data_IF_961927065927
#
_entry.id   IF_961927065927
#
_cell.length_a   1.000
_cell.length_b   1.000
_cell.length_c   1.000
_cell.angle_alpha   90.00
_cell.angle_beta   90.00
_cell.angle_gamma   90.00
#
_symmetry.space_group_name_H-M   'P 1'
#
loop_
_entity.id
_entity.type
_entity.pdbx_description
1 polymer ?
#
# COMPACT_ATOMS: atom_id res chain seq x y z
N UNK A 1 -11.76 -18.27 7.37
CA UNK A 1 -12.11 -16.91 7.77
C UNK A 1 -13.08 -16.33 6.61
N UNK A 2 -14.14 -15.70 7.27
CA UNK A 2 -15.43 -14.72 6.33
C UNK A 2 -14.33 -13.45 5.89
N UNK A 3 -14.61 -13.60 4.27
CA UNK A 3 -14.35 -12.38 3.61
C UNK A 3 -14.96 -11.36 4.11
N UNK A 4 -14.83 -10.18 3.50
CA UNK A 4 -14.99 -8.54 3.60
C UNK A 4 -15.01 -8.03 5.05
N UNK A 5 -14.27 -8.57 5.73
CA UNK A 5 -14.52 -8.40 7.02
C UNK A 5 -13.45 -7.69 7.75
N UNK A 6 -13.21 -7.14 9.08
CA UNK A 6 -12.12 -6.68 9.39
C UNK A 6 -11.94 -7.53 10.37
N UNK A 7 -11.47 -8.06 11.31
CA UNK A 7 -11.13 -8.66 12.34
C UNK A 7 -10.58 -7.63 13.65
N UNK A 8 -11.26 -7.93 15.16
CA UNK A 8 -10.76 -7.05 16.05
C UNK A 8 -10.03 -7.96 16.56
N UNK A 9 -8.83 -8.46 16.53
CA UNK A 9 -7.72 -9.34 17.21
C UNK A 9 -6.19 -8.87 17.12
N UNK A 10 -5.29 -9.19 17.96
CA UNK A 10 -4.20 -9.67 17.63
C UNK A 10 -3.53 -9.68 16.25
N UNK A 11 -2.06 -9.49 14.91
CA UNK A 11 -1.77 -9.80 14.25
C UNK A 11 -1.57 -11.42 14.11
N UNK A 12 -1.14 -11.57 15.39
CA UNK A 12 -0.47 -13.06 15.22
C UNK A 12 -1.50 -14.27 15.51
N UNK A 13 -2.25 -14.09 16.45
CA UNK A 13 -3.73 -14.59 16.42
C UNK A 13 -4.59 -14.93 15.09
N UNK A 14 -4.83 -13.80 14.46
CA UNK A 14 -5.28 -13.68 13.12
C UNK A 14 -4.47 -14.48 12.09
N UNK A 15 -3.29 -13.95 12.00
CA UNK A 15 -2.22 -14.61 10.67
C UNK A 15 -2.27 -16.78 11.10
N UNK A 16 -2.35 -17.06 12.75
CA UNK A 16 -2.49 -18.29 12.57
C UNK A 16 -3.94 -18.69 12.21
N UNK A 17 -4.72 -18.28 12.18
CA UNK A 17 -6.04 -18.46 11.63
C UNK A 17 -6.35 -18.32 10.04
N UNK A 18 -5.53 -17.57 9.24
CA UNK A 18 -4.88 -17.63 8.17
C UNK A 18 -4.88 -18.37 7.12
N UNK A 19 -5.29 -18.72 6.20
CA UNK A 19 -5.11 -19.83 5.63
C UNK A 19 -3.66 -19.25 4.59
N UNK A 20 -2.90 -21.08 4.68
CA UNK A 20 -1.75 -20.11 3.46
C UNK A 20 -2.18 -20.70 2.49
N UNK A 21 -1.25 -19.95 1.36
CA UNK A 21 -1.23 -19.40 0.06
C UNK A 21 -2.84 -18.90 -0.43
N UNK A 22 -3.43 -18.16 0.20
CA UNK A 22 -4.61 -17.80 0.09
C UNK A 22 -4.72 -16.40 -0.45
N UNK A 23 -3.89 -15.83 0.34
CA UNK A 23 -3.82 -14.16 -0.40
C UNK A 23 -3.28 -13.59 -1.37
N UNK A 24 -3.88 -13.00 -2.58
CA UNK A 24 -3.45 -12.98 -3.61
C UNK A 24 -2.68 -11.33 -3.49
N UNK A 25 -2.90 -10.66 -2.76
CA UNK A 25 -2.20 -9.40 -2.52
C UNK A 25 -2.42 -8.76 -1.04
N UNK A 26 -1.42 -8.68 -0.51
CA UNK A 26 -0.98 -7.95 1.00
C UNK A 26 -0.80 -6.60 0.91
N UNK A 27 -1.14 -5.66 1.40
CA UNK A 27 -0.84 -4.59 1.68
C UNK A 27 -0.70 -4.03 3.40
N UNK A 28 0.46 -3.73 3.81
CA UNK A 28 0.92 -3.85 5.31
C UNK A 28 1.11 -2.28 4.94
N UNK A 29 0.51 -1.85 6.18
CA UNK A 29 0.92 -0.74 7.04
C UNK A 29 1.29 -0.72 8.75
N UNK A 30 2.40 -0.98 8.72
CA UNK A 30 2.29 -1.87 10.27
C UNK A 30 2.92 -0.67 11.24
N UNK A 31 3.43 -0.13 12.52
CA UNK A 31 4.06 0.48 13.08
C UNK A 31 4.99 0.66 13.00
N UNK A 32 5.42 1.96 13.13
CA UNK A 32 6.85 2.50 12.47
C UNK A 32 7.85 2.87 13.52
N UNK A 33 7.30 2.71 14.85
CA UNK A 33 8.48 2.88 16.32
C UNK A 33 8.28 4.75 16.42
N UNK A 34 7.45 5.64 15.81
CA UNK A 34 7.65 7.03 15.63
C UNK A 34 6.90 7.28 16.84
N UNK A 35 6.25 6.72 17.83
CA UNK A 35 5.70 7.29 19.06
C UNK A 35 4.19 7.58 18.78
N UNK A 36 3.38 7.71 17.82
CA UNK A 36 2.58 8.36 17.61
C UNK A 36 1.12 7.85 18.31
N UNK A 37 1.50 7.01 18.84
CA UNK A 37 0.23 6.28 19.68
C UNK A 37 0.38 5.25 20.24
N UNK A 38 -0.09 4.59 21.14
CA UNK A 38 -0.18 3.40 22.31
C UNK A 38 1.06 2.14 21.30
N UNK A 39 -0.05 2.06 20.26
CA UNK A 39 0.41 0.82 19.53
C UNK A 39 1.34 0.96 18.41
N UNK A 40 2.04 1.83 18.37
CA UNK A 40 3.62 2.87 17.88
C UNK A 40 4.28 2.83 18.37
N UNK A 41 4.12 2.34 19.68
CA UNK A 41 5.70 2.23 20.98
C UNK A 41 6.31 1.23 21.38
N UNK A 42 7.28 1.24 20.87
CA UNK A 42 8.28 0.35 21.26
C UNK A 42 9.13 0.57 22.54
N UNK A 43 9.68 -0.59 23.30
CA UNK A 43 10.82 0.10 24.50
C UNK A 43 12.23 0.49 24.03
N UNK A 44 12.71 -0.18 22.27
CA UNK A 44 13.54 -0.19 21.91
C UNK A 44 13.79 -0.14 20.12
N UNK A 45 14.48 -0.36 19.68
CA UNK A 45 14.61 -0.83 18.33
C UNK A 45 14.78 -2.40 18.02
N UNK A 46 15.57 -2.53 18.52
CA UNK A 46 15.85 -4.59 18.96
C UNK A 46 14.31 -5.17 19.02
N UNK A 47 13.01 -4.58 20.42
CA UNK A 47 11.96 -5.15 20.32
C UNK A 47 11.09 -4.86 19.00
N UNK A 48 11.25 -4.01 18.70
CA UNK A 48 10.22 -3.51 17.29
C UNK A 48 10.63 -4.04 16.13
N UNK A 49 12.40 -4.21 15.93
CA UNK A 49 12.38 -5.23 14.52
C UNK A 49 11.86 -6.90 15.25
N UNK A 50 11.96 -7.16 16.29
CA UNK A 50 11.91 -8.71 16.74
C UNK A 50 10.31 -8.79 16.41
N UNK A 51 9.49 -7.80 16.73
CA UNK A 51 7.95 -7.68 16.34
C UNK A 51 8.00 -7.57 14.96
N UNK A 52 8.82 -7.19 14.27
CA UNK A 52 8.19 -6.94 13.23
C UNK A 52 8.89 -7.91 11.88
N UNK A 53 10.09 -8.91 12.37
CA UNK A 53 10.35 -9.82 11.50
C UNK A 53 9.59 -11.16 11.80
N UNK A 54 8.95 -11.40 13.36
CA UNK A 54 7.93 -12.21 13.69
C UNK A 54 6.42 -12.08 13.19
N UNK A 55 5.95 -10.95 12.53
CA UNK A 55 4.71 -11.10 11.69
C UNK A 55 5.51 -11.23 9.96
N UNK A 56 6.70 -10.65 9.39
CA UNK A 56 6.80 -10.28 8.93
C UNK A 56 6.57 -12.45 8.02
N UNK A 57 7.42 -12.75 8.98
CA UNK A 57 7.77 -14.37 8.73
C UNK A 57 5.90 -15.00 8.96
N UNK A 58 4.99 -14.57 9.36
CA UNK A 58 3.68 -15.38 9.94
C UNK A 58 2.87 -15.03 8.22
N UNK A 59 3.60 -13.97 7.35
CA UNK A 59 2.50 -13.42 6.65
C UNK A 59 2.92 -13.87 4.99
N UNK A 60 4.56 -14.43 5.16
CA UNK A 60 4.75 -14.59 3.97
C UNK A 60 4.28 -16.38 3.28
N UNK A 61 3.90 -17.20 4.40
CA UNK A 61 3.60 -18.55 4.05
C UNK A 61 1.76 -17.87 3.31
N UNK A 62 1.18 -16.96 4.07
CA UNK A 62 -0.34 -16.76 3.93
C UNK A 62 -0.55 -16.37 2.20
N UNK A 63 0.62 -15.39 1.74
CA UNK A 63 0.08 -15.29 0.35
C UNK A 63 0.65 -16.76 -0.71
N UNK A 64 -0.04 -16.00 -1.73
CA UNK A 64 -0.20 -17.10 -2.53
C UNK A 64 1.22 -16.86 -3.71
N UNK A 65 1.69 -18.56 -4.13
CA UNK A 65 2.87 -18.34 -5.23
C UNK A 65 3.02 -17.21 -6.26
N UNK A 66 1.79 -16.96 -6.69
CA UNK A 66 1.30 -15.93 -7.68
C UNK A 66 1.45 -14.30 -7.23
N UNK A 67 1.40 -14.92 -5.81
CA UNK A 67 0.70 -13.43 -5.09
C UNK A 67 2.08 -11.94 -5.01
N UNK A 68 1.91 -10.59 -4.55
CA UNK A 68 2.66 -9.92 -3.90
C UNK A 68 2.38 -9.13 -2.86
N UNK A 69 3.16 -8.65 -2.45
CA UNK A 69 2.55 -7.68 -1.20
C UNK A 69 3.66 -6.20 -1.42
N UNK A 70 3.25 -5.20 -0.44
CA UNK A 70 3.41 -4.11 -0.01
C UNK A 70 3.91 -3.86 1.61
N UNK A 71 4.45 -3.44 1.64
CA UNK A 71 5.23 -2.67 3.05
C UNK A 71 5.71 -1.31 3.45
N UNK A 72 4.35 -0.35 3.78
CA UNK A 72 5.13 0.49 4.00
C UNK A 72 5.99 1.01 5.51
N UNK A 73 6.66 1.92 5.24
CA UNK A 73 7.59 2.49 6.28
C UNK A 73 8.40 3.21 6.09
N UNK A 74 8.95 4.29 7.23
CA UNK A 74 10.34 4.70 7.28
C UNK A 74 11.24 4.46 6.45
N UNK A 75 11.99 5.65 5.81
CA UNK A 75 13.35 4.68 4.57
C UNK A 75 14.05 3.98 5.89
N UNK A 76 14.31 4.57 6.73
CA UNK A 76 15.20 3.57 7.39
C UNK A 76 14.99 2.31 8.32
N UNK A 77 13.67 2.06 8.57
CA UNK A 77 12.96 0.89 8.89
C UNK A 77 12.51 -0.26 7.58
N UNK A 78 12.90 0.29 6.29
CA UNK A 78 12.47 -0.23 5.52
C UNK A 78 13.61 -0.72 4.68
N UNK A 79 14.70 -0.10 5.18
CA UNK A 79 16.31 -0.81 4.80
C UNK A 79 16.59 -1.99 5.41
N UNK A 80 15.66 -2.05 7.21
CA UNK A 80 16.34 -3.19 7.59
C UNK A 80 15.23 -4.60 6.94
N UNK A 81 13.98 -3.60 6.94
CA UNK A 81 12.91 -5.19 6.58
C UNK A 81 13.67 -5.40 4.98
N UNK A 82 14.44 -4.75 4.13
CA UNK A 82 14.71 -4.82 3.30
C UNK A 82 16.00 -6.26 3.49
N UNK A 83 16.77 -5.73 3.88
CA UNK A 83 17.77 -6.43 4.58
C UNK A 83 17.34 -8.13 5.00
N UNK A 84 16.22 -7.59 5.62
CA UNK A 84 15.62 -9.45 6.59
C UNK A 84 15.28 -10.18 5.58
N UNK A 85 14.27 -9.31 4.49
CA UNK A 85 13.74 -10.04 3.32
C UNK A 85 14.39 -10.87 2.15
N UNK A 86 15.89 -10.32 1.72
CA UNK A 86 17.19 -10.78 1.46
C UNK A 86 17.51 -12.09 1.46
N UNK A 87 16.87 -12.93 2.61
CA UNK A 87 17.42 -14.22 3.22
C UNK A 87 15.29 -14.71 3.10
N UNK A 88 14.50 -14.34 2.60
CA UNK A 88 13.07 -15.06 2.57
C UNK A 88 12.45 -15.98 0.82
N UNK A 89 12.07 -16.66 0.76
CA UNK A 89 11.63 -16.77 -0.37
C UNK A 89 10.52 -15.86 -0.89
N UNK A 90 11.11 -14.55 -1.13
CA UNK A 90 10.71 -13.48 -1.95
C UNK A 90 10.83 -12.80 -2.76
N UNK A 91 10.94 -12.17 -3.63
CA UNK A 91 11.54 -11.42 -4.98
C UNK A 91 11.38 -9.97 -5.19
N UNK A 92 12.40 -8.86 -4.57
CA UNK A 92 12.35 -7.69 -4.64
C UNK A 92 11.90 -7.44 -6.11
N UNK A 93 11.22 -6.23 -5.81
CA UNK A 93 10.70 -5.72 -7.14
C UNK A 93 10.75 -4.16 -7.07
N UNK A 94 10.74 -3.20 -6.07
CA UNK A 94 11.15 -2.28 -6.49
C UNK A 94 11.16 -2.01 -4.62
N UNK A 95 12.14 -0.61 -4.52
CA UNK A 95 11.65 0.43 -3.32
C UNK A 95 11.03 1.90 -3.86
N UNK A 96 9.73 1.85 -3.56
CA UNK A 96 9.08 2.97 -3.72
C UNK A 96 9.05 4.11 -3.01
N UNK A 97 9.24 5.66 -3.64
CA UNK A 97 9.52 6.22 -2.27
C UNK A 97 7.65 7.24 -2.64
N UNK A 98 7.78 7.40 -2.08
CA UNK A 98 6.14 8.06 -1.41
C UNK A 98 6.42 9.71 -1.06
N UNK A 99 6.60 10.40 -2.12
CA UNK A 99 6.61 11.90 -1.84
C UNK A 99 5.47 12.67 -1.15
N UNK A 100 5.29 12.87 0.12
CA UNK A 100 4.28 13.94 0.29
C UNK A 100 4.94 15.73 0.19
N UNK A 101 3.99 16.23 -0.15
CA UNK A 101 4.15 17.82 -0.50
C UNK A 101 3.92 18.85 1.15
N UNK A 102 3.11 17.88 1.44
CA UNK A 102 2.78 18.82 3.22
C UNK A 102 3.10 18.49 4.17
N UNK A 103 4.32 17.89 3.91
CA UNK A 103 5.14 17.72 5.37
C UNK A 103 5.75 18.85 6.05
N UNK A 104 5.54 19.02 7.48
CA UNK A 104 6.27 19.87 8.82
C UNK A 104 7.83 19.78 8.56
N UNK A 105 8.25 20.83 8.11
CA UNK A 105 9.69 21.39 8.15
C UNK A 105 9.99 22.13 9.13
N UNK A 106 10.57 21.35 10.54
CA UNK A 106 10.88 22.12 11.69
C UNK A 106 12.13 21.65 12.30
N UNK A 107 12.88 20.67 11.46
CA UNK A 107 13.87 20.62 11.62
C UNK A 107 15.19 21.70 11.18
N UNK A 108 16.02 21.53 11.85
CA UNK A 108 17.15 22.56 11.32
C UNK A 108 18.57 21.87 11.30
N UNK A 109 18.88 21.04 12.18
CA UNK A 109 19.82 20.23 11.87
C UNK A 109 19.89 19.09 11.67
N UNK A 110 19.06 18.64 10.28
CA UNK A 110 18.58 17.95 9.47
C UNK A 110 17.76 18.25 8.25
N UNK A 111 18.01 17.47 7.18
CA UNK A 111 16.76 17.89 6.24
C UNK A 111 15.02 16.71 6.70
N UNK A 112 14.26 17.88 6.77
CA UNK A 112 13.43 17.07 6.51
C UNK A 112 12.68 16.53 6.09
N UNK A 113 11.71 15.22 6.69
CA UNK A 113 11.50 14.27 6.02
C UNK A 113 9.91 14.73 5.49
N UNK A 114 9.97 14.30 3.46
CA UNK A 114 8.83 14.93 3.31
C UNK A 114 8.47 13.35 2.59
N UNK A 115 8.56 12.26 2.51
CA UNK A 115 8.90 11.19 1.88
C UNK A 115 8.17 9.35 3.12
N UNK A 116 7.78 8.57 2.64
CA UNK A 116 7.62 7.12 3.26
C UNK A 116 8.26 6.21 2.17
N UNK A 117 8.29 5.45 2.39
CA UNK A 117 9.18 4.42 1.65
C UNK A 117 8.20 2.76 1.69
N UNK A 118 7.87 2.48 0.65
CA UNK A 118 7.32 0.99 0.80
C UNK A 118 8.41 0.08 -0.43
N UNK A 119 8.46 -0.98 0.28
CA UNK A 119 8.66 -2.59 -0.44
C UNK A 119 7.86 -2.80 -1.37
N UNK A 120 8.27 -3.28 -2.50
CA UNK A 120 7.37 -4.19 -3.49
C UNK A 120 8.02 -5.21 -3.56
N UNK A 121 7.31 -6.71 -3.56
CA UNK A 121 8.00 -7.82 -3.50
C UNK A 121 6.65 -8.79 -4.41
N UNK A 122 7.29 -9.71 -4.72
CA UNK A 122 6.32 -11.07 -5.26
C UNK A 122 6.67 -12.03 -4.63
N UNK A 123 5.78 -13.07 -4.56
CA UNK A 123 6.36 -14.73 -4.23
C UNK A 123 6.97 -15.42 -5.62
N UNK A 124 6.64 -14.92 -6.29
CA UNK A 124 7.18 -16.02 -7.61
C UNK A 124 8.51 -14.22 -8.87
N UNK A 125 9.55 -14.71 -9.37
CA UNK A 125 10.48 -14.02 -9.89
C UNK A 125 9.29 -13.62 -11.20
N UNK A 126 8.57 -14.29 -11.76
CA UNK A 126 8.13 -13.72 -13.23
C UNK A 126 6.53 -14.19 -13.33
N UNK A 127 5.91 -15.15 -12.75
CA UNK A 127 4.27 -15.76 -12.76
C UNK A 127 3.77 -14.70 -11.29
N UNK A 128 3.56 -13.14 -11.24
CA UNK A 128 2.96 -12.66 -10.50
C UNK A 128 2.13 -11.26 -11.02
N UNK A 129 1.08 -11.29 -10.76
CA UNK A 129 -0.09 -10.01 -11.20
C UNK A 129 0.91 -8.47 -11.21
N UNK A 130 0.78 -8.04 -12.19
CA UNK A 130 0.77 -6.69 -12.52
C UNK A 130 0.42 -6.05 -14.19
N UNK A 131 -0.14 -5.32 -13.46
CA UNK A 131 -1.24 -4.69 -14.80
C UNK A 131 -0.59 -3.02 -15.32
N UNK A 132 0.31 -2.74 -15.55
CA UNK A 132 1.10 -2.16 -15.79
C UNK A 132 0.12 -0.70 -16.59
N UNK A 133 -0.94 -1.29 -17.27
CA UNK A 133 -1.81 -0.10 -17.90
C UNK A 133 -2.75 0.24 -17.49
N UNK A 134 -3.39 -0.24 -16.27
CA UNK A 134 -4.10 -0.06 -15.24
C UNK A 134 -3.42 1.20 -14.17
N UNK A 135 -2.09 1.52 -14.64
CA UNK A 135 -1.24 2.69 -13.41
C UNK A 135 -0.58 3.17 -14.54
N UNK A 136 -1.07 3.29 -15.35
CA UNK A 136 -0.45 4.65 -16.29
C UNK A 136 -0.32 5.63 -15.76
N UNK A 137 0.35 7.08 -15.81
CA UNK A 137 0.93 8.16 -15.42
C UNK A 137 0.24 9.10 -16.06
N UNK A 138 0.24 10.28 -16.34
CA UNK A 138 0.38 11.38 -17.08
C UNK A 138 1.49 11.87 -18.06
N UNK A 139 1.77 12.06 -19.05
CA UNK A 139 2.82 12.89 -19.81
C UNK A 139 2.84 14.38 -18.98
N UNK A 140 4.34 14.48 -18.95
CA UNK A 140 4.61 15.95 -18.34
C UNK A 140 4.54 16.82 -19.22
N UNK A 141 5.18 16.30 -20.91
CA UNK A 141 5.09 17.26 -21.99
C UNK A 141 4.43 16.91 -22.81
N UNK A 142 2.99 17.58 -22.62
CA UNK A 142 1.67 17.47 -23.58
C UNK A 142 2.12 17.20 -25.17
N UNK A 143 2.61 19.09 -25.58
CA UNK A 143 3.14 19.12 -26.97
C UNK A 143 4.29 18.21 -27.51
N UNK A 144 5.17 17.93 -26.82
CA UNK A 144 5.80 16.90 -27.31
C UNK A 144 5.38 15.32 -27.81
N UNK A 145 4.44 14.83 -26.99
CA UNK A 145 3.93 13.80 -27.02
C UNK A 145 2.67 14.17 -28.36
N UNK A 146 2.19 15.00 -28.09
CA UNK A 146 1.45 15.19 -29.52
C UNK A 146 1.88 14.94 -30.68
N UNK A 147 3.42 15.55 -30.85
CA UNK A 147 3.70 15.83 -32.06
C UNK A 147 4.52 13.94 -32.19
N UNK A 148 5.21 13.58 -30.52
CA UNK A 148 5.30 12.07 -30.96
C UNK A 148 4.46 11.23 -31.41
N UNK A 149 2.88 11.39 -31.10
CA UNK A 149 2.14 10.77 -31.50
C UNK A 149 1.60 10.62 -33.16
N UNK A 150 1.77 12.04 -33.50
CA UNK A 150 1.47 11.41 -34.97
C UNK A 150 2.95 11.17 -36.13
N UNK A 151 4.33 11.95 -35.18
CA UNK A 151 5.17 11.39 -36.25
C UNK A 151 6.11 10.39 -35.86
N UNK A 152 5.50 9.79 -34.45
CA UNK A 152 6.35 8.87 -33.95
C UNK A 152 8.24 9.51 -33.43
N UNK A 153 8.98 8.77 -32.67
CA UNK A 153 10.16 9.32 -32.39
C UNK A 153 11.03 8.25 -32.90
N UNK A 154 12.56 8.78 -33.36
CA UNK A 154 13.33 7.40 -33.70
C UNK A 154 14.01 6.88 -33.08
N UNK A 155 14.09 6.01 -32.24
CA UNK A 155 15.26 5.35 -31.63
C UNK A 155 15.49 3.57 -31.84
N UNK A 156 16.95 3.75 -31.99
CA UNK A 156 17.66 2.49 -32.70
C UNK A 156 17.04 1.91 -33.61
N UNK A 157 16.84 2.66 -34.70
CA UNK A 157 16.42 2.55 -35.76
C UNK A 157 14.91 1.91 -35.95
N UNK A 158 14.44 1.78 -34.98
CA UNK A 158 12.56 1.67 -34.80
C UNK A 158 11.92 2.67 -34.64
N UNK A 159 10.78 3.21 -34.85
CA UNK A 159 9.73 3.80 -34.66
C UNK A 159 9.07 3.61 -33.83
N UNK A 160 8.93 4.49 -32.34
CA UNK A 160 7.97 4.48 -31.45
C UNK A 160 7.18 5.75 -31.08
N UNK A 161 6.38 4.97 -30.62
CA UNK A 161 5.13 5.87 -30.56
C UNK A 161 4.70 5.87 -28.90
N UNK A 162 4.43 7.59 -27.88
CA UNK A 162 4.01 7.27 -27.05
C UNK A 162 2.70 6.59 -26.73
N UNK A 163 2.57 5.90 -25.67
CA UNK A 163 1.01 5.11 -25.61
C UNK A 163 0.11 5.91 -24.96
N UNK A 164 -0.83 6.28 -25.87
CA UNK A 164 -2.58 7.08 -25.92
C UNK A 164 -2.52 7.26 -24.04
N UNK A 165 -2.50 6.20 -23.52
CA UNK A 165 -3.07 5.96 -21.85
C UNK A 165 -1.82 6.42 -21.07
N UNK A 166 -0.53 6.85 -21.33
CA UNK A 166 0.47 7.84 -20.36
C UNK A 166 1.21 6.71 -20.65
N UNK A 167 2.55 7.32 -19.58
CA UNK A 167 4.25 6.72 -19.70
C UNK A 167 3.11 5.51 -18.69
N UNK A 168 4.22 4.98 -18.69
CA UNK A 168 4.24 3.55 -17.55
C UNK A 168 5.38 4.14 -16.45
N UNK A 169 4.03 4.07 -15.13
CA UNK A 169 4.10 4.51 -13.56
C UNK A 169 5.86 4.13 -13.17
N UNK A 170 6.21 5.49 -12.83
CA UNK A 170 7.64 4.71 -12.08
C UNK A 170 7.62 4.89 -10.42
N UNK A 171 8.64 4.41 -9.67
CA UNK A 171 8.41 4.20 -8.35
C UNK A 171 9.30 5.73 -7.49
N UNK A 172 8.58 6.48 -7.86
CA UNK A 172 8.73 7.95 -7.05
C UNK A 172 7.30 8.16 -7.52
N UNK A 173 6.17 8.11 -6.26
CA UNK A 173 5.17 8.66 -6.12
C UNK A 173 4.90 9.99 -5.61
N UNK A 174 4.44 11.25 -6.26
CA UNK A 174 3.78 12.26 -5.44
C UNK A 174 2.29 12.26 -5.35
N UNK A 175 1.91 11.99 -3.95
CA UNK A 175 0.63 11.64 -3.97
C UNK A 175 0.46 12.90 -2.28
N UNK A 176 -0.51 13.59 -2.34
CA UNK A 176 -0.77 14.43 -1.54
C UNK A 176 -1.05 13.12 -0.03
N UNK A 177 -0.87 14.00 1.27
CA UNK A 177 -1.21 12.64 2.07
C UNK A 177 -2.59 13.26 2.22
N UNK A 178 -3.55 12.23 3.06
CA UNK A 178 -4.88 12.50 3.27
C UNK A 178 -5.41 12.70 4.73
N UNK A 179 -5.74 13.80 5.11
CA UNK A 179 -6.04 13.82 6.35
C UNK A 179 -7.79 13.63 7.22
N UNK A 180 -8.58 13.58 5.58
CA UNK A 180 -10.21 13.72 5.69
C UNK A 180 -10.53 12.71 5.14
N UNK A 181 -11.74 12.01 4.86
CA UNK A 181 -12.23 11.42 4.24
C UNK A 181 -13.78 12.16 3.94
N UNK A 182 -13.44 13.19 2.36
CA UNK A 182 -14.71 13.66 1.75
C UNK A 182 -16.10 12.21 2.23
N UNK A 183 -17.18 12.44 2.15
CA UNK A 183 -18.11 12.04 1.86
C UNK A 183 -18.79 12.37 0.80
N UNK A 184 -19.83 11.28 -0.36
CA UNK A 184 -20.15 12.12 -1.24
C UNK A 184 -21.12 13.20 -1.20
N UNK A 185 -21.85 13.45 -0.09
CA UNK A 185 -22.70 14.33 0.44
C UNK A 185 -21.89 15.94 0.47
N UNK A 186 -21.24 15.88 0.30
CA UNK A 186 -19.77 17.09 1.03
C UNK A 186 -19.42 16.82 2.85
N UNK A 187 -19.73 16.01 3.14
CA UNK A 187 -19.75 16.09 4.20
C UNK A 187 -17.86 15.67 4.60
N UNK A 188 -17.68 15.98 5.60
CA UNK A 188 -16.06 15.55 5.88
C UNK A 188 -16.20 14.78 6.92
N UNK A 189 -15.32 13.56 7.08
CA UNK A 189 -15.14 12.97 8.28
C UNK A 189 -13.82 12.82 8.58
N UNK A 190 -13.55 13.53 9.55
CA UNK A 190 -11.85 13.37 10.22
C UNK A 190 -11.83 12.40 10.92
N UNK A 191 -11.11 10.89 10.44
CA UNK A 191 -10.86 9.51 11.70
C UNK A 191 -10.46 9.85 12.76
N UNK A 192 -10.54 9.68 13.48
CA UNK A 192 -9.99 8.80 14.81
C UNK A 192 -8.45 8.57 14.57
N UNK A 193 -8.14 7.73 13.71
CA UNK A 193 -6.92 7.11 13.48
C UNK A 193 -6.07 8.06 13.22
N UNK A 194 -4.54 8.36 13.56
CA UNK A 194 -4.05 9.33 13.13
C UNK A 194 -2.48 9.33 12.04
N UNK A 195 -2.96 8.21 11.02
CA UNK A 195 -2.49 8.16 10.23
C UNK A 195 -3.25 7.23 8.88
N UNK A 196 -3.55 8.12 7.46
CA UNK A 196 -4.39 7.15 6.88
C UNK A 196 -3.84 7.25 5.84
N UNK A 197 -3.43 6.45 5.08
CA UNK A 197 -2.88 6.39 3.46
C UNK A 197 -3.81 7.04 2.76
N UNK A 198 -3.63 7.57 1.44
CA UNK A 198 -4.47 8.07 0.50
C UNK A 198 -4.80 7.07 -0.19
N UNK A 199 -6.24 7.12 -0.38
CA UNK A 199 -7.16 6.57 -1.56
C UNK A 199 -6.68 6.11 -3.14
N UNK A 200 -6.03 7.26 -3.28
CA UNK A 200 -5.11 7.17 -4.58
C UNK A 200 -3.91 6.25 -4.49
N UNK A 201 -3.27 6.52 -3.41
CA UNK A 201 -2.24 5.72 -3.02
C UNK A 201 -2.26 4.16 -3.25
N UNK A 202 -3.64 3.87 -2.80
CA UNK A 202 -3.91 2.31 -2.59
C UNK A 202 -4.81 1.40 -3.68
N UNK A 203 -5.50 2.45 -4.15
CA UNK A 203 -5.76 2.23 -5.73
C UNK A 203 -4.91 1.72 -6.51
N UNK A 204 -3.87 2.58 -6.49
CA UNK A 204 -2.63 2.01 -7.48
C UNK A 204 -2.46 1.21 -7.50
N UNK A 205 -1.98 0.61 -6.07
CA UNK A 205 -1.22 -0.30 -5.35
C UNK A 205 -1.80 -2.19 -6.15
N UNK A 206 -3.48 -1.68 -5.74
CA UNK A 206 -4.80 -2.53 -5.55
C UNK A 206 -4.57 -2.83 -7.23
N UNK A 207 -4.84 -2.11 -8.15
CA UNK A 207 -5.44 -1.94 -9.70
C UNK A 207 -3.85 -2.58 -10.11
N UNK A 208 -2.62 -2.08 -10.10
CA UNK A 208 -0.92 -2.50 -10.50
C UNK A 208 -1.10 -4.19 -10.01
N UNK A 209 -1.52 -4.56 -8.99
CA UNK A 209 -0.89 -6.12 -8.01
C UNK A 209 -2.14 -7.29 -8.18
N UNK A 210 -3.25 -6.51 -8.32
CA UNK A 210 -4.20 -7.39 -8.01
C UNK A 210 -5.39 -7.59 -9.35
N UNK A 211 -6.37 -8.95 -9.25
CA UNK A 211 -7.69 -8.86 -10.30
C UNK A 211 -8.75 -8.41 -9.46
N UNK A 212 -10.15 -8.48 -10.33
CA UNK A 212 -11.33 -8.78 -9.78
C UNK A 212 -11.34 -9.63 -8.85
N UNK A 213 -12.00 -9.61 -8.15
CA UNK A 213 -12.01 -11.20 -7.02
C UNK A 213 -10.43 -11.45 -5.98
N UNK A 214 -9.98 -10.88 -6.54
CA UNK A 214 -8.44 -11.23 -5.48
C UNK A 214 -8.79 -11.15 -4.41
N UNK A 215 -7.97 -11.68 -3.36
CA UNK A 215 -8.07 -11.36 -1.69
C UNK A 215 -7.21 -10.59 -1.37
N UNK A 216 -7.26 -9.15 -1.09
CA UNK A 216 -6.76 -8.87 -0.34
C UNK A 216 -6.23 -8.87 0.90
N UNK A 217 -5.00 -9.00 1.64
CA UNK A 217 -4.95 -8.61 2.94
C UNK A 217 -4.26 -7.17 3.41
N UNK A 218 -5.06 -7.01 4.53
CA UNK A 218 -5.36 -5.71 5.29
C UNK A 218 -4.72 -5.94 7.07
N UNK A 219 -3.44 -5.88 6.89
CA UNK A 219 -2.73 -7.18 7.72
C UNK A 219 -2.85 -5.92 9.25
N UNK A 220 -3.19 -4.63 9.19
CA UNK A 220 -2.87 -3.31 10.27
C UNK A 220 -3.93 -2.50 9.39
N UNK A 221 -5.02 -2.99 9.89
CA UNK A 221 -6.41 -2.27 9.26
C UNK A 221 -6.20 -0.65 9.48
N UNK A 222 -5.73 -0.55 11.09
CA UNK A 222 -6.46 0.94 11.42
C UNK A 222 -7.58 1.34 10.94
N UNK A 223 -7.49 2.33 9.83
CA UNK A 223 -8.65 2.97 9.66
C UNK A 223 -9.22 1.92 8.08
N UNK A 224 -8.93 1.18 8.14
CA UNK A 224 -9.80 0.26 6.84
C UNK A 224 -9.77 1.04 5.51
N UNK A 225 -8.90 1.88 5.12
CA UNK A 225 -8.70 2.61 3.79
C UNK A 225 -8.43 1.55 2.89
N UNK A 226 -7.36 0.63 2.88
CA UNK A 226 -7.10 -0.62 2.26
C UNK A 226 -8.52 -1.26 2.29
N UNK A 227 -8.87 -1.91 3.22
CA UNK A 227 -9.92 -2.84 2.92
C UNK A 227 -11.23 -2.36 2.22
N UNK A 228 -11.45 -0.70 2.27
CA UNK A 228 -12.60 0.01 1.75
C UNK A 228 -11.68 0.41 -0.01
N UNK A 229 -11.35 0.57 -0.06
CA UNK A 229 -10.69 0.89 -1.37
C UNK A 229 -10.63 -0.60 -2.28
N UNK A 230 -9.90 -1.89 -1.70
CA UNK A 230 -10.73 -3.15 -2.19
C UNK A 230 -11.45 -3.45 -2.76
N UNK A 231 -13.04 -3.31 -1.51
CA UNK A 231 -14.35 -3.35 -1.79
C UNK A 231 -14.72 -2.48 -2.93
N UNK A 232 -14.34 -1.27 -2.72
CA UNK A 232 -14.95 -0.23 -4.13
C UNK A 232 -14.21 -0.55 -5.48
N UNK A 233 -13.30 -1.27 -5.89
CA UNK A 233 -12.24 -1.70 -6.88
C UNK A 233 -13.13 -3.15 -7.18
N UNK A 234 -14.09 -4.00 -7.20
CA UNK A 234 -14.64 -5.49 -6.98
C UNK A 234 -13.80 -6.23 -6.25
N UNK A 235 -12.53 -6.07 -5.48
CA UNK A 235 -11.80 -7.17 -4.53
C UNK A 235 -12.36 -7.78 -3.29
N UNK A 236 -12.21 -8.82 -3.03
CA UNK A 236 -12.62 -9.06 -1.82
C UNK A 236 -11.07 -8.81 -0.66
N UNK A 237 -11.32 -8.90 0.69
CA UNK A 237 -10.33 -8.27 1.69
C UNK A 237 -11.11 -9.21 2.90
N UNK A 238 -9.80 -9.05 3.51
CA UNK A 238 -9.38 -9.56 5.24
C UNK A 238 -8.58 -8.82 5.80
N UNK A 239 -9.26 -8.16 6.94
CA UNK A 239 -8.51 -7.09 7.73
C UNK A 239 -8.55 -7.87 9.39
N UNK A 240 -7.13 -7.39 10.27
CA UNK A 240 -7.04 -7.37 10.88
C UNK A 240 -6.58 -5.83 11.54
N UNK A 241 -7.47 -5.13 12.74
CA UNK A 241 -6.92 -4.21 13.68
C UNK A 241 -7.14 -4.81 15.31
N UNK A 242 -6.02 -4.43 16.16
CA UNK A 242 -6.29 -4.84 17.51
C UNK A 242 -7.42 -3.94 18.09
N UNK A 243 -7.48 -2.70 17.93
CA UNK A 243 -8.42 -1.61 18.47
C UNK A 243 -9.63 -1.63 17.78
N UNK A 244 -10.82 -2.24 18.62
CA UNK A 244 -12.19 -1.86 18.24
C UNK A 244 -12.61 -0.82 18.16
N UNK A 245 -11.64 0.61 18.33
CA UNK A 245 -12.74 1.63 17.87
C UNK A 245 -12.50 2.25 16.66
N UNK A 246 -11.06 1.59 15.97
CA UNK A 246 -10.92 2.51 14.93
C UNK A 246 -11.66 1.62 13.91
N UNK A 247 -11.89 -0.29 14.25
CA UNK A 247 -12.38 -0.87 13.14
C UNK A 247 -14.34 -0.63 13.39
N UNK A 248 -14.61 -0.23 14.63
CA UNK A 248 -16.22 0.71 14.18
C UNK A 248 -16.39 1.86 13.41
N UNK A 249 -14.95 2.93 13.78
CA UNK A 249 -15.13 3.62 12.61
C UNK A 249 -14.89 3.37 11.22
N UNK A 250 -13.98 2.64 10.91
CA UNK A 250 -13.80 1.81 9.80
C UNK A 250 -15.07 1.65 9.11
N UNK A 251 -15.82 0.81 9.77
CA UNK A 251 -17.14 -0.12 9.50
C UNK A 251 -17.84 1.07 9.09
N UNK A 252 -18.49 2.35 9.81
CA UNK A 252 -19.22 3.38 9.23
C UNK A 252 -18.76 4.15 7.87
N UNK A 253 -17.46 4.19 7.96
CA UNK A 253 -16.98 3.97 6.23
C UNK A 253 -17.56 3.61 5.43
N UNK A 254 -17.43 2.17 5.49
CA UNK A 254 -17.93 0.85 5.17
C UNK A 254 -19.94 1.19 4.37
N UNK A 255 -20.61 1.29 5.28
CA UNK A 255 -21.80 2.09 5.58
C UNK A 255 -22.41 3.05 4.82
N UNK A 256 -21.60 4.13 4.79
CA UNK A 256 -21.77 5.29 3.55
C UNK A 256 -21.72 5.16 2.30
N UNK A 257 -20.80 4.19 1.93
CA UNK A 257 -20.55 3.68 0.49
C UNK A 257 -21.40 2.59 0.06
N UNK A 258 -22.28 2.27 0.94
CA UNK A 258 -23.10 0.77 0.40
C UNK A 258 -24.88 1.63 0.38
N UNK A 259 -25.08 2.92 0.44
CA UNK A 259 -26.60 3.15 0.64
C UNK A 259 -26.64 4.10 -1.05
N UNK A 260 -25.96 4.10 -1.87
CA UNK A 260 -26.14 4.02 -3.60
C UNK A 260 -26.66 2.82 -4.18
#
# INVERSE_FOLDING_TARGET
MILNKIYIEDVFIFLDKLEDKSVDLAIIDPPYNLKIASWDSFKNDEEFLTFSYAWIDKVLPKIKETGSFYIFNTPFNCALFLAYLCHKKAHFLNFITWVKKDGFANAKKRYNHAQESILFYSMHKQNYTFNADEVRTAYESTERIKHAQSKGILKNNKRWFPNPKGKLCLDVWEITSQRHVEKENGKILKPKHPSIKPKALIERMIKASSNENDLILDLFSGSGMISLVAKSLGRNFIGCESHAEYVHESLEMFRYNECE
#
